data_IF_052668896599
#
_entry.id   IF_052668896599
#
_cell.length_a   1.000
_cell.length_b   1.000
_cell.length_c   1.000
_cell.angle_alpha   90.00
_cell.angle_beta   90.00
_cell.angle_gamma   90.00
#
_symmetry.space_group_name_H-M   'P 1'
#
loop_
_entity.id
_entity.type
_entity.pdbx_description
1 polymer ?
#
# COMPACT_ATOMS: atom_id res chain seq x y z
N UNK A 1 11.41 15.20 -73.66
CA UNK A 1 10.37 14.42 -73.39
C UNK A 1 9.85 14.41 -72.49
N UNK A 2 8.62 14.23 -72.04
CA UNK A 2 7.89 13.74 -71.13
C UNK A 2 7.85 13.09 -70.08
N UNK A 3 7.85 13.52 -68.64
CA UNK A 3 7.45 13.46 -67.24
C UNK A 3 6.01 12.68 -67.01
N UNK A 4 6.52 11.95 -66.62
CA UNK A 4 5.54 10.65 -65.29
C UNK A 4 5.17 11.05 -64.11
N UNK A 5 4.59 11.82 -63.29
CA UNK A 5 4.72 11.72 -62.00
C UNK A 5 3.50 10.68 -61.47
N UNK A 6 3.75 10.27 -61.18
CA UNK A 6 2.85 8.94 -60.07
C UNK A 6 2.26 9.39 -58.94
N UNK A 7 1.25 9.90 -58.54
CA UNK A 7 0.72 10.67 -56.88
C UNK A 7 0.60 9.51 -56.66
N UNK A 8 1.06 8.67 -55.47
CA UNK A 8 0.13 7.95 -54.84
C UNK A 8 -0.42 8.71 -53.82
N UNK A 9 -1.88 8.56 -53.53
CA UNK A 9 -2.31 9.30 -52.20
C UNK A 9 -2.60 7.48 -51.28
N UNK A 10 -1.83 8.21 -50.18
CA UNK A 10 -2.18 7.27 -48.79
C UNK A 10 -2.96 8.12 -47.87
N UNK A 11 -4.41 7.00 -48.48
CA UNK A 11 -5.28 7.43 -47.59
C UNK A 11 -5.22 7.07 -46.10
N UNK A 12 -5.06 7.67 -44.94
CA UNK A 12 -5.19 7.74 -43.59
C UNK A 12 -6.92 7.21 -43.46
N UNK A 13 -6.86 6.19 -43.14
CA UNK A 13 -8.22 5.86 -42.38
C UNK A 13 -7.91 6.37 -41.00
N UNK A 14 -8.36 7.24 -40.23
CA UNK A 14 -8.66 7.74 -38.79
C UNK A 14 -10.14 7.01 -38.09
N UNK A 15 -9.73 5.62 -37.79
CA UNK A 15 -10.59 5.19 -36.71
C UNK A 15 -10.79 5.90 -35.80
N UNK A 16 -11.62 7.06 -36.01
CA UNK A 16 -12.52 7.81 -34.67
C UNK A 16 -13.00 6.51 -33.58
N UNK A 17 -12.17 5.69 -32.96
CA UNK A 17 -13.07 5.18 -31.96
C UNK A 17 -13.93 6.33 -30.42
N UNK A 18 -15.00 6.25 -30.66
CA UNK A 18 -15.71 7.47 -29.67
C UNK A 18 -15.64 6.21 -28.50
N UNK A 19 -14.60 6.55 -27.77
CA UNK A 19 -15.00 6.30 -26.14
C UNK A 19 -15.98 7.04 -25.65
N UNK A 20 -16.80 5.93 -25.62
CA UNK A 20 -17.79 6.62 -24.30
C UNK A 20 -17.28 7.46 -23.38
N UNK A 21 -17.73 8.27 -22.88
CA UNK A 21 -17.80 8.97 -21.48
C UNK A 21 -18.04 8.21 -20.24
N UNK A 22 -16.74 7.92 -19.60
CA UNK A 22 -16.70 7.10 -18.95
C UNK A 22 -17.52 8.03 -17.78
N UNK A 23 -19.10 8.02 -17.25
CA UNK A 23 -19.44 8.76 -16.76
C UNK A 23 -18.63 8.69 -15.56
N UNK A 24 -18.50 10.21 -14.43
CA UNK A 24 -17.93 9.83 -12.72
C UNK A 24 -18.73 9.66 -12.01
N UNK A 25 -18.34 8.64 -12.09
CA UNK A 25 -19.26 7.91 -10.78
C UNK A 25 -18.55 8.69 -9.63
N UNK A 26 -20.04 9.25 -9.36
CA UNK A 26 -20.01 9.91 -7.91
C UNK A 26 -19.56 8.93 -6.72
N UNK A 27 -18.18 9.73 -6.33
CA UNK A 27 -17.45 9.65 -5.12
C UNK A 27 -18.40 8.94 -4.12
N UNK A 28 -18.86 7.74 -3.55
CA UNK A 28 -19.39 7.46 -2.00
C UNK A 28 -18.98 8.55 -1.13
N UNK A 29 -20.00 8.89 -0.64
CA UNK A 29 -19.60 10.41 0.29
C UNK A 29 -18.97 9.30 1.85
N UNK A 30 -17.63 10.37 2.75
CA UNK A 30 -17.07 9.66 3.25
C UNK A 30 -18.08 9.67 4.74
N UNK A 31 -17.61 8.27 4.98
CA UNK A 31 -18.58 7.83 6.38
C UNK A 31 -18.66 8.06 7.51
N UNK A 32 -18.03 9.25 7.55
CA UNK A 32 -17.99 10.17 8.87
C UNK A 32 -19.21 11.05 8.71
N UNK A 33 -19.68 11.97 7.90
CA UNK A 33 -20.37 12.54 7.61
C UNK A 33 -21.64 11.63 6.95
N UNK A 34 -21.97 10.60 7.59
CA UNK A 34 -23.15 10.19 7.26
C UNK A 34 -23.68 9.49 8.58
N UNK A 35 -24.66 10.41 8.52
CA UNK A 35 -25.77 9.98 9.81
C UNK A 35 -26.38 8.62 9.62
N UNK A 36 -26.89 7.79 10.78
CA UNK A 36 -27.43 6.62 9.78
C UNK A 36 -29.05 7.08 10.00
N UNK A 37 -29.76 6.42 9.33
CA UNK A 37 -31.06 6.42 9.16
C UNK A 37 -31.78 5.02 9.74
N UNK A 38 -33.10 5.33 9.74
CA UNK A 38 -33.58 4.59 10.37
C UNK A 38 -33.54 2.47 10.35
N UNK A 39 -33.03 2.67 8.29
CA UNK A 39 -33.12 1.75 7.52
C UNK A 39 -31.62 1.73 8.07
N UNK A 40 -30.68 2.43 8.08
CA UNK A 40 -29.22 1.69 8.63
C UNK A 40 -29.17 1.53 10.07
N UNK A 41 -29.87 2.31 10.73
CA UNK A 41 -29.91 1.43 12.18
C UNK A 41 -30.22 0.38 12.44
N UNK A 42 -30.85 -0.12 11.47
CA UNK A 42 -31.75 -1.62 11.32
C UNK A 42 -30.68 -2.39 10.52
N UNK A 43 -29.74 -2.05 9.72
CA UNK A 43 -28.21 -2.55 9.30
C UNK A 43 -27.64 -2.84 10.23
N UNK A 44 -26.92 -1.72 11.10
CA UNK A 44 -25.69 -1.86 12.15
C UNK A 44 -26.38 -2.93 13.23
N UNK A 45 -27.95 -2.70 13.64
CA UNK A 45 -28.27 -4.18 14.41
C UNK A 45 -27.82 -5.44 13.98
N UNK A 46 -28.07 -5.31 12.47
CA UNK A 46 -27.79 -6.92 12.18
C UNK A 46 -26.67 -7.43 11.67
N UNK A 47 -25.52 -6.49 11.70
CA UNK A 47 -24.20 -6.47 11.40
C UNK A 47 -23.28 -6.96 12.97
N UNK A 48 -24.13 -6.11 13.99
CA UNK A 48 -23.51 -6.79 15.42
C UNK A 48 -24.16 -7.43 15.74
N UNK A 49 -25.67 -7.95 15.55
CA UNK A 49 -25.90 -9.39 16.27
C UNK A 49 -25.04 -10.63 15.38
N UNK A 50 -24.81 -10.27 14.05
CA UNK A 50 -23.82 -11.26 13.31
C UNK A 50 -22.68 -11.17 13.81
N UNK A 51 -21.78 -10.07 14.30
CA UNK A 51 -20.55 -10.28 14.59
C UNK A 51 -20.60 -10.65 15.84
N UNK A 52 -21.35 -10.64 16.93
CA UNK A 52 -21.36 -11.42 18.13
C UNK A 52 -21.63 -12.80 17.88
N UNK A 53 -22.50 -13.54 17.07
CA UNK A 53 -22.57 -14.89 16.98
C UNK A 53 -21.10 -15.58 16.50
N UNK A 54 -20.65 -14.31 15.72
CA UNK A 54 -19.20 -15.28 14.95
C UNK A 54 -18.22 -15.07 16.62
N UNK A 55 -18.13 -14.19 16.89
CA UNK A 55 -17.54 -14.45 18.34
C UNK A 55 -17.53 -15.37 19.07
N UNK A 56 -18.90 -15.82 19.28
CA UNK A 56 -19.09 -16.80 20.60
C UNK A 56 -18.64 -18.83 19.69
N UNK A 57 -19.45 -18.61 18.53
CA UNK A 57 -18.59 -19.57 18.06
C UNK A 57 -17.40 -19.90 17.53
N UNK A 58 -16.63 -18.75 17.42
CA UNK A 58 -15.21 -18.85 17.42
C UNK A 58 -14.42 -18.77 18.71
N UNK A 59 -14.88 -18.19 19.70
CA UNK A 59 -14.32 -18.27 21.08
C UNK A 59 -14.54 -19.74 21.31
N UNK A 60 -15.70 -20.29 21.49
CA UNK A 60 -15.74 -21.72 22.00
C UNK A 60 -14.46 -22.36 21.42
N UNK A 61 -14.28 -22.59 19.95
CA UNK A 61 -13.62 -22.96 18.90
C UNK A 61 -11.64 -22.87 18.84
N UNK A 62 -11.33 -21.77 19.56
CA UNK A 62 -10.01 -21.82 19.96
C UNK A 62 -9.73 -22.31 21.07
N UNK A 63 -8.11 -22.79 20.87
CA UNK A 63 -7.49 -23.16 22.27
C UNK A 63 -7.63 -22.51 23.02
N UNK A 64 -7.64 -22.81 24.19
CA UNK A 64 -6.92 -22.19 25.37
C UNK A 64 -5.76 -21.73 25.58
N UNK A 65 -5.60 -20.68 25.46
CA UNK A 65 -4.22 -19.78 26.19
C UNK A 65 -3.44 -20.73 27.22
N UNK A 66 -3.20 -21.48 27.13
CA UNK A 66 -2.34 -22.51 28.29
C UNK A 66 -1.25 -23.36 27.11
N UNK A 67 0.13 -23.34 28.14
CA UNK A 67 0.96 -23.62 27.51
C UNK A 67 1.13 -25.30 27.69
N UNK A 68 0.11 -26.00 28.60
CA UNK A 68 -0.12 -27.13 28.09
C UNK A 68 -0.88 -28.08 27.11
N UNK A 69 -1.30 -26.68 26.03
CA UNK A 69 -2.04 -27.40 24.99
C UNK A 69 -1.24 -26.80 23.51
N UNK A 70 0.22 -26.83 23.33
CA UNK A 70 1.08 -26.48 22.35
C UNK A 70 0.45 -27.54 21.26
N UNK A 71 0.51 -28.43 21.18
CA UNK A 71 0.02 -29.34 20.47
C UNK A 71 -1.30 -29.11 19.56
N UNK A 72 -2.01 -28.66 20.99
CA UNK A 72 -3.26 -28.01 19.94
C UNK A 72 -3.59 -26.70 19.48
N UNK A 73 -2.32 -25.37 19.99
CA UNK A 73 -1.93 -24.63 19.27
C UNK A 73 -1.90 -24.50 17.74
N UNK A 74 -0.75 -25.47 17.70
CA UNK A 74 0.30 -25.49 16.36
C UNK A 74 -0.73 -26.46 15.59
N UNK A 75 -1.67 -27.44 15.68
CA UNK A 75 -3.02 -27.80 15.15
C UNK A 75 -3.76 -26.25 14.16
N UNK A 76 -4.33 -25.43 15.19
CA UNK A 76 -5.37 -24.47 15.19
C UNK A 76 -4.18 -23.46 13.86
N UNK A 77 -3.41 -23.55 14.41
CA UNK A 77 -2.04 -22.44 13.24
C UNK A 77 -2.21 -22.93 12.32
N UNK A 78 -1.83 -23.82 11.79
CA UNK A 78 -1.52 -25.00 10.87
C UNK A 78 -2.81 -25.21 9.98
N UNK A 79 -4.31 -25.16 10.72
CA UNK A 79 -5.46 -25.61 10.18
C UNK A 79 -6.24 -24.32 9.54
N UNK A 80 -6.75 -24.40 8.32
CA UNK A 80 -7.21 -23.17 7.36
C UNK A 80 -9.01 -23.31 7.79
N UNK A 81 -9.30 -24.13 8.66
CA UNK A 81 -10.59 -24.50 9.39
C UNK A 81 -11.69 -23.34 9.69
N UNK A 82 -10.94 -22.52 9.96
CA UNK A 82 -11.40 -21.14 10.69
C UNK A 82 -11.26 -20.32 9.85
N UNK A 83 -10.55 -20.16 9.05
CA UNK A 83 -10.13 -18.93 8.30
C UNK A 83 -11.22 -18.25 7.52
N UNK A 84 -12.30 -18.95 6.65
CA UNK A 84 -13.79 -18.07 6.53
C UNK A 84 -14.30 -17.22 8.20
N UNK A 85 -14.52 -17.64 8.26
CA UNK A 85 -15.41 -17.35 10.15
C UNK A 85 -14.29 -16.33 10.62
N UNK A 86 -13.14 -16.62 10.82
CA UNK A 86 -12.03 -15.63 11.55
C UNK A 86 -11.77 -14.16 10.56
N UNK A 87 -11.81 -14.49 9.00
CA UNK A 87 -11.48 -13.61 7.92
C UNK A 87 -12.52 -12.79 8.25
N UNK A 88 -14.27 -13.13 8.20
CA UNK A 88 -15.66 -12.66 8.24
C UNK A 88 -15.93 -11.43 9.58
N UNK A 89 -15.22 -12.11 10.51
CA UNK A 89 -14.88 -11.71 11.92
C UNK A 89 -14.29 -10.76 11.90
N UNK A 90 -12.91 -10.44 11.45
CA UNK A 90 -11.82 -9.28 11.39
C UNK A 90 -12.09 -8.16 10.59
N UNK A 91 -12.58 -8.37 9.08
CA UNK A 91 -13.04 -7.43 8.32
C UNK A 91 -14.65 -7.00 9.33
N UNK A 92 -15.70 -7.60 9.56
CA UNK A 92 -16.47 -6.76 10.14
C UNK A 92 -16.49 -5.93 11.59
N UNK A 93 -15.21 -6.60 12.38
CA UNK A 93 -14.79 -6.05 13.72
C UNK A 93 -14.43 -4.63 12.96
N UNK A 94 -12.96 -4.80 12.40
CA UNK A 94 -12.04 -3.71 11.82
C UNK A 94 -13.12 -2.65 11.18
N UNK A 95 -14.12 -3.18 10.26
CA UNK A 95 -15.23 -1.72 9.59
C UNK A 95 -16.20 -1.20 10.97
N UNK A 96 -16.35 -2.36 11.73
CA UNK A 96 -17.22 -1.70 12.14
C UNK A 96 -18.59 -1.87 11.89
N UNK A 97 -19.97 -2.91 12.66
CA UNK A 97 -21.21 -2.82 12.30
C UNK A 97 -21.62 -1.22 11.69
N UNK A 98 -21.52 -0.35 12.18
CA UNK A 98 -21.90 1.31 12.28
C UNK A 98 -20.86 1.93 11.07
N UNK A 99 -19.90 1.34 10.96
CA UNK A 99 -19.29 1.84 9.59
C UNK A 99 -19.76 0.91 7.99
N UNK A 100 -20.15 -0.15 8.14
CA UNK A 100 -20.68 -1.66 7.16
C UNK A 100 -22.29 -0.35 6.98
N UNK A 101 -22.93 -0.24 8.34
CA UNK A 101 -24.40 0.11 7.93
C UNK A 101 -23.90 1.53 7.37
N UNK A 102 -23.11 2.37 7.58
CA UNK A 102 -23.16 3.75 6.93
C UNK A 102 -23.05 3.52 5.53
N UNK A 103 -22.34 3.12 5.29
CA UNK A 103 -21.67 2.37 3.55
C UNK A 103 -22.99 1.84 3.27
N UNK A 104 -23.24 1.15 3.16
CA UNK A 104 -24.62 0.06 2.85
C UNK A 104 -25.60 0.83 2.61
N UNK A 105 -26.47 2.29 3.87
CA UNK A 105 -27.47 2.51 3.68
C UNK A 105 -27.59 3.59 2.04
N UNK A 106 -26.38 3.69 1.54
CA UNK A 106 -26.32 4.64 0.69
C UNK A 106 -26.98 4.52 -0.81
N UNK A 107 -27.25 3.24 -0.56
CA UNK A 107 -28.25 2.60 -1.71
C UNK A 107 -27.71 0.81 -2.14
N UNK A 108 -28.36 0.65 -3.09
CA UNK A 108 -29.03 -0.93 -3.51
C UNK A 108 -27.66 -1.27 -3.46
N UNK A 109 -26.56 -0.67 -4.46
CA UNK A 109 -25.30 -0.91 -4.55
C UNK A 109 -24.29 -0.98 -3.81
N UNK A 110 -24.88 -0.04 -3.00
CA UNK A 110 -23.53 -0.04 -1.76
C UNK A 110 -23.88 -1.35 -0.83
N UNK A 111 -25.24 -1.39 -0.77
CA UNK A 111 -25.35 -2.79 -0.10
C UNK A 111 -24.78 -3.78 -0.35
N UNK A 112 -25.14 -4.08 -1.55
CA UNK A 112 -24.76 -5.27 -2.46
C UNK A 112 -23.18 -5.57 -2.45
N UNK A 113 -22.43 -4.51 -1.96
CA UNK A 113 -21.26 -4.51 -2.26
C UNK A 113 -20.68 -5.39 -0.93
N UNK A 114 -21.04 -4.52 0.29
CA UNK A 114 -21.08 -5.55 1.73
C UNK A 114 -21.24 -6.64 1.67
N UNK A 115 -22.33 -7.23 1.10
CA UNK A 115 -22.65 -8.63 0.83
C UNK A 115 -21.55 -9.30 -0.08
N UNK A 116 -21.62 -8.87 -0.73
CA UNK A 116 -20.54 -9.32 -1.57
C UNK A 116 -19.13 -9.96 -0.92
N UNK A 117 -19.13 -8.76 -0.13
CA UNK A 117 -17.45 -8.63 0.68
C UNK A 117 -17.49 -9.99 1.62
N UNK A 118 -18.37 -9.47 2.63
CA UNK A 118 -19.07 -10.83 3.63
C UNK A 118 -19.47 -11.97 3.21
N UNK A 119 -19.49 -12.30 2.06
CA UNK A 119 -19.60 -13.19 1.57
C UNK A 119 -19.01 -14.02 0.45
N UNK A 120 -17.08 -13.15 0.38
CA UNK A 120 -16.29 -14.03 -0.34
C UNK A 120 -14.63 -14.00 0.34
N UNK A 121 -14.77 -15.57 1.34
CA UNK A 121 -13.87 -15.76 2.03
C UNK A 121 -12.42 -15.34 1.44
N UNK A 122 -12.62 -15.91 0.42
CA UNK A 122 -10.93 -15.64 -0.39
C UNK A 122 -10.41 -14.02 -0.48
N UNK A 123 -11.44 -13.41 -0.77
CA UNK A 123 -11.31 -11.93 -0.56
C UNK A 123 -11.09 -11.27 0.21
N UNK A 124 -11.71 -11.38 1.39
CA UNK A 124 -11.37 -10.66 2.78
C UNK A 124 -10.19 -11.90 3.62
N UNK A 125 -9.39 -12.83 3.56
CA UNK A 125 -8.19 -13.03 3.71
C UNK A 125 -7.33 -12.17 2.84
N UNK A 126 -7.29 -12.06 1.20
CA UNK A 126 -6.35 -11.25 0.49
C UNK A 126 -6.54 -9.83 0.98
N UNK A 127 -7.59 -9.50 1.64
CA UNK A 127 -7.24 -8.04 1.96
C UNK A 127 -6.78 -7.99 3.43
N UNK A 128 -7.21 -8.63 4.31
CA UNK A 128 -6.31 -9.06 5.40
C UNK A 128 -4.74 -9.42 5.56
N UNK A 129 -4.31 -10.63 4.59
CA UNK A 129 -3.03 -10.53 4.59
C UNK A 129 -2.24 -9.76 4.45
N UNK A 130 -3.10 -8.35 3.32
CA UNK A 130 -2.40 -7.02 3.41
C UNK A 130 -2.40 -5.86 3.81
N UNK A 131 -2.52 -6.44 5.10
CA UNK A 131 -2.92 -4.94 6.22
C UNK A 131 -4.63 -4.44 6.62
N UNK A 132 -5.45 -4.76 5.43
CA UNK A 132 -7.21 -4.46 5.56
C UNK A 132 -7.21 -3.43 4.41
N UNK A 133 -8.07 -2.53 5.00
CA UNK A 133 -8.75 -1.44 4.34
C UNK A 133 -7.32 -0.09 5.12
N UNK A 134 -7.15 0.84 4.36
CA UNK A 134 -7.14 2.24 5.05
C UNK A 134 -8.48 2.54 6.24
N UNK A 135 -7.81 3.56 7.06
CA UNK A 135 -8.64 4.09 8.01
C UNK A 135 -8.20 5.56 7.94
N UNK A 136 -9.55 6.36 8.17
CA UNK A 136 -9.23 8.17 8.17
C UNK A 136 -8.75 8.04 9.69
N UNK A 137 -7.60 8.86 9.27
CA UNK A 137 -6.51 10.31 10.75
C UNK A 137 -8.21 10.48 11.25
N UNK A 138 -8.29 10.21 13.02
CA UNK A 138 -8.97 10.98 13.51
C UNK A 138 -8.29 11.88 14.65
N UNK A 139 -8.31 12.84 15.05
CA UNK A 139 -7.45 13.25 15.97
C UNK A 139 -5.85 12.62 16.04
N UNK A 140 -5.34 12.12 17.04
CA UNK A 140 -4.16 11.19 17.47
C UNK A 140 -4.17 9.76 17.05
N UNK A 141 -5.65 9.33 16.72
CA UNK A 141 -6.21 7.80 16.12
C UNK A 141 -6.21 7.65 14.92
N UNK A 142 -6.55 6.53 14.43
CA UNK A 142 -7.38 6.22 12.95
C UNK A 142 -8.38 5.79 13.71
N UNK A 143 -9.50 6.29 13.21
CA UNK A 143 -11.21 5.82 12.80
C UNK A 143 -10.75 4.39 12.25
N UNK A 144 -12.15 3.83 12.35
CA UNK A 144 -12.45 2.24 11.23
C UNK A 144 -11.57 2.30 10.19
N UNK A 145 -11.59 1.04 9.79
CA UNK A 145 -11.12 0.93 7.80
C UNK A 145 -12.20 0.88 7.46
N UNK A 146 -12.19 1.09 5.90
CA UNK A 146 -12.85 2.00 4.67
C UNK A 146 -13.01 0.90 3.82
N UNK A 147 -13.43 -0.56 4.67
CA UNK A 147 -14.04 -1.85 3.49
C UNK A 147 -15.01 -1.43 2.33
N UNK A 148 -16.30 -0.40 2.57
CA UNK A 148 -17.07 -0.21 1.91
C UNK A 148 -16.38 0.80 0.94
N UNK A 149 -15.50 1.60 0.73
CA UNK A 149 -15.34 2.03 -0.03
C UNK A 149 -13.93 1.51 -0.83
N UNK A 150 -13.09 1.10 -0.54
CA UNK A 150 -12.51 -0.38 -0.90
C UNK A 150 -13.43 -0.96 -1.78
N UNK A 151 -14.23 -1.63 -1.55
CA UNK A 151 -14.73 -2.62 -2.53
C UNK A 151 -15.71 -2.11 -3.29
N UNK A 152 -16.05 -0.21 -3.62
CA UNK A 152 -16.15 -0.02 -4.37
C UNK A 152 -15.40 0.23 -5.28
N UNK A 153 -13.99 1.05 -5.21
CA UNK A 153 -13.15 1.51 -5.62
C UNK A 153 -12.45 -0.53 -6.84
N UNK A 154 -12.93 -1.15 -5.74
CA UNK A 154 -11.96 -2.71 -6.49
C UNK A 154 -13.21 -2.98 -7.48
N UNK A 155 -14.46 -2.97 -7.54
CA UNK A 155 -15.72 -2.94 -8.21
C UNK A 155 -15.46 -2.21 -9.82
N UNK A 156 -14.99 -1.34 -9.33
CA UNK A 156 -14.78 -0.37 -10.50
C UNK A 156 -14.07 -0.17 -11.63
N UNK A 157 -12.53 -0.67 -10.79
CA UNK A 157 -11.61 -0.96 -11.48
C UNK A 157 -11.57 -2.74 -12.21
N UNK A 158 -12.60 -3.39 -11.45
CA UNK A 158 -13.03 -4.72 -12.19
C UNK A 158 -13.74 -4.59 -13.76
N UNK A 159 -14.85 -3.55 -13.36
CA UNK A 159 -15.66 -3.14 -14.19
C UNK A 159 -14.46 -2.32 -16.25
N UNK A 160 -13.50 -1.85 -15.54
CA UNK A 160 -13.12 -0.64 -16.63
C UNK A 160 -11.83 -2.02 -17.30
N UNK A 161 -11.64 -3.04 -16.47
CA UNK A 161 -11.27 -3.70 -16.47
C UNK A 161 -10.84 -5.01 -16.79
N UNK A 162 -10.73 -5.95 -17.40
CA UNK A 162 -11.00 -7.33 -17.14
C UNK A 162 -10.02 -8.25 -16.76
N UNK A 163 -8.59 -7.30 -17.11
CA UNK A 163 -7.18 -7.92 -17.04
C UNK A 163 -7.09 -7.76 -15.06
N UNK A 164 -8.04 -6.94 -14.40
CA UNK A 164 -8.05 -6.38 -13.01
C UNK A 164 -8.37 -7.66 -12.19
N UNK A 165 -8.95 -9.21 -12.74
CA UNK A 165 -9.29 -10.28 -11.60
C UNK A 165 -7.91 -11.50 -12.20
N UNK A 166 -6.80 -11.23 -12.75
CA UNK A 166 -5.92 -12.08 -12.79
C UNK A 166 -4.39 -11.29 -12.33
N UNK A 167 -3.89 -12.16 -12.03
CA UNK A 167 -2.26 -12.40 -11.64
C UNK A 167 -1.96 -11.08 -10.60
N UNK A 168 -0.60 -10.11 -11.49
CA UNK A 168 -0.45 -8.86 -10.78
C UNK A 168 -1.60 -7.79 -10.60
N UNK A 169 -2.04 -7.83 -11.85
CA UNK A 169 -3.09 -6.72 -12.34
C UNK A 169 -4.58 -7.10 -11.21
N UNK A 170 -4.62 -7.80 -11.00
CA UNK A 170 -5.83 -8.14 -10.01
C UNK A 170 -5.42 -7.59 -8.24
N UNK A 171 -4.15 -8.50 -7.94
CA UNK A 171 -3.30 -7.90 -7.09
C UNK A 171 -3.27 -5.99 -6.79
N UNK A 172 -2.55 -5.52 -7.72
CA UNK A 172 -2.83 -4.00 -8.14
C UNK A 172 -4.08 -3.54 -7.86
N UNK A 173 -4.95 -4.27 -8.25
CA UNK A 173 -6.41 -3.55 -8.20
C UNK A 173 -6.66 -3.62 -7.05
N UNK A 174 -6.47 -4.77 -6.18
CA UNK A 174 -6.40 -5.06 -4.50
C UNK A 174 -6.35 -4.12 -3.95
N UNK A 175 -4.79 -4.05 -3.72
CA UNK A 175 -3.82 -2.49 -3.53
C UNK A 175 -4.14 -1.45 -3.76
N UNK A 176 -4.89 -0.73 -4.67
CA UNK A 176 -5.18 0.56 -5.08
C UNK A 176 -6.82 0.27 -4.17
N UNK A 177 -7.39 -0.44 -4.13
CA UNK A 177 -9.11 -0.60 -3.49
C UNK A 177 -8.57 0.00 -2.13
N UNK A 178 -7.75 -0.92 -1.32
CA UNK A 178 -7.16 -0.94 0.56
C UNK A 178 -6.28 0.38 0.11
N UNK A 179 -5.71 0.67 -0.18
CA UNK A 179 -4.96 2.30 -0.14
C UNK A 179 -5.44 3.17 -0.22
N UNK A 180 -6.52 3.26 -1.38
CA UNK A 180 -7.19 4.56 -1.47
C UNK A 180 -8.59 4.55 -1.11
N UNK A 181 -8.91 3.29 -0.08
CA UNK A 181 -10.70 3.55 0.70
C UNK A 181 -10.42 4.96 1.25
N UNK A 182 -9.43 5.35 1.80
CA UNK A 182 -8.81 6.56 1.93
C UNK A 182 -8.69 7.63 1.32
N UNK A 183 -9.43 8.85 0.47
CA UNK A 183 -8.72 9.57 -0.30
C UNK A 183 -7.31 10.38 -0.28
N UNK A 184 -6.87 9.94 -0.96
CA UNK A 184 -5.08 10.48 -1.02
C UNK A 184 -5.39 11.89 -1.44
N UNK A 185 -5.16 13.14 -0.74
CA UNK A 185 -4.32 14.50 -1.53
C UNK A 185 -3.43 14.00 -2.40
N UNK A 186 -3.60 15.04 -3.41
CA UNK A 186 -2.94 14.82 -5.05
C UNK A 186 -1.91 15.95 -4.50
N UNK A 187 -0.56 16.04 -4.68
CA UNK A 187 0.69 16.99 -4.74
C UNK A 187 0.18 17.89 -5.66
N UNK A 188 0.29 18.99 -6.24
CA UNK A 188 -0.20 19.43 -7.83
C UNK A 188 0.84 21.03 -7.47
N UNK A 189 1.02 21.52 -8.33
CA UNK A 189 1.96 22.76 -8.77
C UNK A 189 0.97 23.87 -7.75
N UNK A 190 1.59 25.31 -7.13
CA UNK A 190 0.63 25.72 -6.71
C UNK A 190 0.10 26.58 -7.79
N UNK A 191 0.72 27.23 -9.10
CA UNK A 191 -0.58 27.89 -10.14
C UNK A 191 -1.61 26.52 -11.02
N UNK A 192 -1.60 25.84 -10.47
CA UNK A 192 -2.53 24.95 -10.96
C UNK A 192 -3.81 25.05 -9.90
N UNK A 193 -4.92 25.97 -9.98
CA UNK A 193 -6.02 26.10 -8.80
C UNK A 193 -7.16 25.12 -9.35
N UNK A 194 -6.87 24.60 -10.80
CA UNK A 194 -8.25 23.68 -11.38
C UNK A 194 -7.74 21.98 -11.03
N UNK A 195 -6.48 21.98 -10.49
CA UNK A 195 -5.97 20.68 -10.34
C UNK A 195 -6.62 19.12 -9.47
N UNK A 196 -6.78 18.52 -9.85
CA UNK A 196 -7.58 17.30 -9.01
C UNK A 196 -7.07 17.01 -7.54
N UNK A 197 -8.11 17.50 -6.59
CA UNK A 197 -7.47 17.62 -5.14
C UNK A 197 -7.15 16.38 -4.42
N UNK A 198 -7.49 15.23 -4.99
CA UNK A 198 -7.03 13.77 -4.57
C UNK A 198 -6.78 13.19 -5.85
N UNK A 199 -6.07 11.80 -5.66
CA UNK A 199 -6.11 10.84 -6.69
C UNK A 199 -7.10 10.24 -6.99
N UNK A 200 -7.26 10.06 -8.25
CA UNK A 200 -8.58 9.02 -8.37
C UNK A 200 -7.93 7.65 -8.64
N UNK A 201 -8.05 6.69 -8.09
CA UNK A 201 -7.67 4.92 -7.81
C UNK A 201 -7.87 4.70 -9.07
N UNK A 202 -9.57 4.64 -9.80
CA UNK A 202 -9.22 3.95 -11.16
C UNK A 202 -8.41 4.08 -11.96
N UNK A 203 -8.20 5.65 -12.27
CA UNK A 203 -6.95 5.97 -13.38
C UNK A 203 -5.76 6.04 -12.87
N UNK A 204 -5.69 5.81 -11.53
CA UNK A 204 -3.89 5.48 -11.05
C UNK A 204 -4.29 3.90 -11.62
N UNK A 205 -4.94 2.80 -11.16
CA UNK A 205 -4.86 1.48 -12.07
C UNK A 205 -4.64 1.43 -13.24
N UNK A 206 -5.37 2.54 -13.92
CA UNK A 206 -5.34 2.28 -15.66
C UNK A 206 -3.74 2.81 -15.77
N UNK A 207 -3.38 3.74 -15.21
CA UNK A 207 -1.78 4.33 -15.23
C UNK A 207 -1.01 3.27 -15.19
N UNK A 208 -0.54 2.80 -14.21
CA UNK A 208 -0.16 1.25 -13.78
C UNK A 208 -0.20 0.02 -14.78
N UNK A 209 -1.56 -0.57 -15.07
CA UNK A 209 -2.03 -1.50 -16.18
C UNK A 209 -1.32 -1.18 -17.42
N UNK A 210 -1.52 -0.13 -18.21
CA UNK A 210 -0.54 0.43 -19.34
C UNK A 210 0.55 0.90 -19.30
N UNK A 211 1.26 0.94 -18.25
CA UNK A 211 2.79 1.32 -17.84
C UNK A 211 3.69 -0.56 -17.56
N UNK A 212 2.51 -1.20 -17.40
CA UNK A 212 3.25 -2.69 -17.09
C UNK A 212 3.28 -2.93 -18.39
N UNK A 213 1.87 -3.20 -19.12
CA UNK A 213 1.95 -3.74 -20.41
C UNK A 213 2.88 -3.21 -21.39
N UNK A 214 3.46 -1.95 -21.02
CA UNK A 214 3.95 -1.44 -22.36
C UNK A 214 5.47 -1.83 -21.56
N UNK A 215 5.65 -2.40 -20.93
CA UNK A 215 7.57 -2.67 -20.46
C UNK A 215 8.11 -1.57 -19.63
N UNK A 216 7.23 -0.90 -19.08
CA UNK A 216 7.97 0.86 -18.80
C UNK A 216 8.09 0.32 -17.13
N UNK A 217 7.49 -0.51 -16.48
CA UNK A 217 7.82 -0.89 -14.75
C UNK A 217 9.11 -1.49 -14.73
N UNK A 218 9.82 -2.07 -13.64
CA UNK A 218 10.63 -3.06 -13.14
C UNK A 218 10.04 -4.23 -13.67
N UNK A 219 10.72 -5.12 -14.39
CA UNK A 219 10.45 -6.64 -14.25
C UNK A 219 9.95 -7.47 -12.69
N UNK A 220 10.58 -6.88 -11.86
CA UNK A 220 10.29 -7.48 -10.80
C UNK A 220 8.77 -6.81 -10.25
N UNK A 221 7.91 -6.04 -10.90
CA UNK A 221 6.87 -5.63 -10.32
C UNK A 221 6.00 -6.65 -10.58
N UNK A 222 5.83 -7.45 -11.39
CA UNK A 222 4.74 -9.11 -12.14
C UNK A 222 4.65 -9.85 -10.38
N UNK A 223 6.09 -9.80 -9.66
CA UNK A 223 6.16 -11.00 -8.81
C UNK A 223 5.42 -9.99 -7.32
N UNK A 224 5.17 -8.98 -7.46
CA UNK A 224 4.98 -8.25 -5.88
C UNK A 224 3.50 -8.66 -5.52
N UNK A 225 3.30 -8.61 -4.27
CA UNK A 225 2.02 -9.74 -3.38
C UNK A 225 1.63 -8.33 -3.16
N UNK A 226 0.34 -8.15 -3.31
CA UNK A 226 -1.00 -6.91 -2.64
C UNK A 226 -0.33 -5.87 -1.78
N UNK A 227 0.52 -6.58 -1.01
CA UNK A 227 1.11 -6.08 0.41
C UNK A 227 2.01 -4.96 -0.13
N UNK A 228 2.84 -5.34 -0.63
CA UNK A 228 4.10 -4.58 -1.54
C UNK A 228 3.59 -3.54 -2.74
N UNK A 229 2.38 -4.12 -3.66
CA UNK A 229 1.73 -3.12 -4.11
C UNK A 229 1.15 -1.62 -3.76
N UNK A 230 0.61 -1.68 -2.32
CA UNK A 230 0.63 -0.72 -1.71
C UNK A 230 1.49 -0.07 -1.55
N UNK A 231 2.43 -0.01 -1.25
CA UNK A 231 3.63 1.08 -1.20
C UNK A 231 4.05 1.44 -2.57
N UNK A 232 3.96 1.00 -3.53
CA UNK A 232 3.32 1.29 -4.92
C UNK A 232 2.63 2.40 -5.18
N UNK A 233 1.75 2.46 -4.98
CA UNK A 233 0.21 2.99 -5.06
C UNK A 233 0.08 4.19 -3.87
N UNK A 234 0.68 4.20 -2.98
CA UNK A 234 0.35 5.30 -2.23
C UNK A 234 0.88 6.36 -2.24
N UNK A 235 1.06 6.52 -3.15
CA UNK A 235 1.47 8.33 -3.69
C UNK A 235 0.95 9.14 -4.11
N UNK A 236 0.94 10.29 -3.40
CA UNK A 236 0.48 11.45 -3.76
C UNK A 236 0.53 12.27 -5.47
N UNK A 237 1.80 11.49 -6.19
CA UNK A 237 2.31 11.76 -7.09
C UNK A 237 0.92 12.26 -8.27
N UNK A 238 1.02 13.28 -9.34
CA UNK A 238 -0.21 13.07 -10.60
C UNK A 238 0.28 11.82 -11.19
N UNK A 239 -0.35 11.40 -11.67
CA UNK A 239 -0.05 10.14 -13.16
C UNK A 239 0.81 10.42 -13.85
N UNK A 240 0.70 11.37 -14.45
CA UNK A 240 1.27 12.49 -15.40
C UNK A 240 3.09 12.64 -15.20
N UNK A 241 2.77 13.13 -13.77
CA UNK A 241 4.25 12.92 -12.75
C UNK A 241 4.98 11.44 -13.01
N UNK A 242 4.66 10.71 -12.80
CA UNK A 242 4.91 9.44 -12.41
C UNK A 242 5.03 9.00 -14.07
N UNK A 243 4.98 9.12 -15.00
CA UNK A 243 5.01 8.75 -16.43
C UNK A 243 6.18 9.84 -16.71
N UNK A 244 6.28 10.92 -16.42
CA UNK A 244 7.36 11.72 -16.60
C UNK A 244 8.81 11.46 -15.99
N UNK A 245 8.28 11.35 -14.61
CA UNK A 245 9.61 10.63 -13.88
C UNK A 245 10.24 9.52 -14.49
N UNK A 246 9.69 8.13 -15.10
CA UNK A 246 10.28 7.48 -16.14
C UNK A 246 10.76 7.35 -17.36
N UNK A 247 10.52 8.33 -18.14
CA UNK A 247 10.55 9.18 -19.32
C UNK A 247 11.86 10.01 -18.87
N UNK A 248 11.93 10.87 -17.90
CA UNK A 248 13.38 11.64 -17.52
C UNK A 248 14.59 10.65 -16.97
N UNK A 249 14.17 9.54 -16.16
CA UNK A 249 15.92 8.57 -16.19
C UNK A 249 16.28 7.51 -17.46
N UNK A 250 15.04 6.98 -18.11
CA UNK A 250 15.15 6.86 -19.28
C UNK A 250 16.09 7.12 -20.61
N UNK A 251 15.40 8.63 -20.28
CA UNK A 251 16.13 9.43 -21.38
C UNK A 251 17.43 10.44 -21.12
N UNK A 252 17.66 10.58 -19.76
CA UNK A 252 18.82 10.88 -19.23
C UNK A 252 19.61 10.36 -18.47
N UNK A 253 19.11 9.75 -17.66
CA UNK A 253 19.99 8.50 -16.73
C UNK A 253 19.52 7.73 -17.22
N UNK A 254 19.83 6.74 -18.13
CA UNK A 254 19.35 5.13 -18.02
C UNK A 254 20.60 4.33 -17.15
N UNK A 255 21.60 5.06 -16.87
CA UNK A 255 22.42 4.36 -15.77
C UNK A 255 22.32 3.69 -14.93
N UNK A 256 21.24 4.83 -14.41
CA UNK A 256 20.50 4.55 -13.05
C UNK A 256 19.44 3.31 -13.09
N UNK A 257 19.01 2.72 -14.14
CA UNK A 257 18.02 2.08 -14.49
C UNK A 257 18.48 0.64 -14.53
N UNK A 258 20.00 0.55 -15.29
CA UNK A 258 20.82 -0.54 -15.43
C UNK A 258 21.81 -0.34 -14.22
N UNK A 259 21.88 0.31 -13.11
CA UNK A 259 22.78 -0.40 -12.15
C UNK A 259 22.96 -1.26 -11.49
N UNK A 260 23.77 -2.19 -11.48
CA UNK A 260 24.29 -3.58 -10.93
C UNK A 260 23.75 -3.85 -9.78
N UNK A 261 24.21 -2.82 -8.90
CA UNK A 261 23.94 -2.79 -7.21
C UNK A 261 22.75 -2.41 -7.11
N UNK A 262 21.42 -3.41 -7.02
CA UNK A 262 20.09 -3.22 -6.81
C UNK A 262 19.39 -2.45 -5.95
N UNK A 263 20.20 -2.30 -4.53
CA UNK A 263 19.85 -1.09 -3.63
C UNK A 263 19.91 0.15 -4.36
N UNK A 264 21.00 0.51 -5.40
CA UNK A 264 21.06 1.93 -5.30
C UNK A 264 20.20 2.18 -6.83
N UNK A 265 19.61 1.13 -7.76
CA UNK A 265 19.01 1.23 -8.73
C UNK A 265 17.94 2.44 -8.64
N UNK A 266 17.44 2.76 -9.70
CA UNK A 266 16.60 4.31 -9.76
C UNK A 266 16.66 5.53 -8.69
N UNK A 267 17.32 4.86 -7.21
CA UNK A 267 17.18 5.92 -5.97
C UNK A 267 18.86 6.49 -6.50
N UNK A 268 19.56 6.44 -7.21
CA UNK A 268 20.77 6.88 -7.33
C UNK A 268 21.15 8.21 -7.58
N UNK A 269 19.85 8.50 -8.74
CA UNK A 269 19.57 9.82 -8.63
C UNK A 269 19.63 10.60 -7.88
N UNK A 270 19.06 10.38 -6.38
CA UNK A 270 19.21 10.74 -5.38
C UNK A 270 20.62 11.37 -4.50
N UNK A 271 21.77 10.57 -4.86
CA UNK A 271 23.11 10.56 -4.33
C UNK A 271 23.61 11.62 -5.56
N UNK A 272 23.07 11.14 -6.62
CA UNK A 272 24.30 11.72 -8.25
C UNK A 272 23.80 13.50 -8.44
N UNK A 273 22.13 13.01 -8.33
CA UNK A 273 21.68 14.86 -9.13
C UNK A 273 21.12 15.62 -8.53
N UNK A 274 20.60 15.26 -7.31
CA UNK A 274 20.05 16.02 -6.47
C UNK A 274 20.86 17.09 -5.07
N UNK A 275 21.88 18.08 -5.34
CA UNK A 275 22.28 18.53 -4.77
C UNK A 275 21.97 18.80 -3.26
N UNK A 276 22.81 18.35 -2.23
CA UNK A 276 22.79 18.55 -0.82
C UNK A 276 22.91 19.77 -0.29
N UNK A 277 22.09 20.44 0.31
CA UNK A 277 22.30 21.39 1.17
C UNK A 277 20.62 22.14 1.54
N UNK A 278 20.99 23.24 1.97
CA UNK A 278 19.36 23.89 2.98
C UNK A 278 18.63 23.48 1.12
N UNK A 279 17.42 23.19 1.68
CA UNK A 279 16.61 22.96 0.26
C UNK A 279 15.83 24.90 0.26
N UNK A 280 16.75 25.24 -0.74
CA UNK A 280 16.15 26.34 -0.92
C UNK A 280 15.16 26.24 -1.66
N UNK A 281 13.82 26.27 -0.84
CA UNK A 281 12.50 26.55 -1.32
C UNK A 281 12.41 27.82 -1.64
N UNK A 282 12.23 28.52 -1.14
CA UNK A 282 12.49 30.02 -1.71
C UNK A 282 12.55 30.41 -3.04
N UNK A 283 13.53 29.27 -3.89
CA UNK A 283 13.83 29.45 -5.71
C UNK A 283 13.11 28.09 -6.00
N UNK A 284 12.27 27.77 -5.03
CA UNK A 284 10.59 26.80 -6.15
C UNK A 284 9.78 27.54 -6.93
N UNK A 285 9.90 27.11 -8.26
CA UNK A 285 8.97 27.86 -9.09
C UNK A 285 7.60 27.37 -8.95
N UNK A 286 6.33 27.90 -8.56
CA UNK A 286 5.29 27.40 -8.26
C UNK A 286 3.96 27.09 -9.29
N UNK A 287 4.87 27.31 -10.70
CA UNK A 287 4.17 26.63 -11.73
C UNK A 287 5.32 25.16 -11.94
N UNK A 288 6.04 24.63 -11.38
CA UNK A 288 6.56 23.25 -11.30
C UNK A 288 6.05 22.16 -10.09
N UNK A 289 6.28 21.36 -10.95
CA UNK A 289 5.98 19.95 -9.52
C UNK A 289 7.31 20.17 -8.84
N UNK A 290 6.87 19.63 -7.37
CA UNK A 290 7.99 19.62 -6.31
C UNK A 290 9.38 18.66 -6.85
N UNK A 291 8.94 17.45 -7.57
CA UNK A 291 10.30 16.83 -8.03
C UNK A 291 10.82 17.70 -8.76
N UNK A 292 10.42 18.16 -9.62
CA UNK A 292 11.15 19.24 -10.75
C UNK A 292 11.81 20.13 -10.36
N UNK A 293 11.37 20.62 -8.75
CA UNK A 293 12.21 21.73 -8.04
C UNK A 293 13.28 21.23 -7.00
N UNK A 294 12.78 20.09 -6.57
CA UNK A 294 14.16 19.29 -5.78
C UNK A 294 15.35 19.00 -6.33
N UNK A 295 14.64 18.52 -8.52
CA UNK A 295 16.00 18.52 -9.25
C UNK A 295 16.94 19.75 -9.46
N UNK A 296 15.92 21.07 -9.80
CA UNK A 296 16.71 22.40 -9.51
C UNK A 296 17.08 22.96 -8.61
N UNK A 297 16.86 22.51 -7.46
CA UNK A 297 17.32 23.37 -6.21
C UNK A 297 18.19 22.69 -5.13
N UNK A 298 17.64 21.39 -5.61
CA UNK A 298 18.19 20.31 -4.27
C UNK A 298 17.58 20.21 -2.52
N UNK A 299 18.17 19.56 -1.97
CA UNK A 299 17.33 19.69 -0.68
C UNK A 299 18.09 19.19 0.16
N UNK A 300 17.45 19.07 1.59
CA UNK A 300 18.16 18.06 2.94
C UNK A 300 17.30 16.77 2.77
N UNK A 301 17.32 15.98 3.45
CA UNK A 301 17.41 14.47 3.61
C UNK A 301 15.41 14.24 3.34
N UNK A 302 14.69 15.20 3.57
CA UNK A 302 13.17 15.39 3.88
C UNK A 302 12.98 15.56 2.00
N UNK A 303 13.96 16.26 1.28
CA UNK A 303 13.33 16.50 0.09
C UNK A 303 13.97 15.31 -0.79
N UNK A 304 15.04 14.90 -0.58
CA UNK A 304 15.66 13.60 -1.11
C UNK A 304 14.70 12.22 -0.95
N UNK A 305 14.55 12.06 0.18
CA UNK A 305 13.78 10.93 0.76
C UNK A 305 12.31 10.85 -0.18
N UNK A 306 11.90 12.24 -0.47
CA UNK A 306 10.50 12.43 -1.30
C UNK A 306 10.87 12.03 -2.58
N UNK A 307 12.01 12.53 -3.34
CA UNK A 307 12.33 12.11 -4.79
C UNK A 307 12.44 11.31 -4.59
N UNK A 308 13.35 10.24 -3.74
CA UNK A 308 13.61 8.58 -3.96
C UNK A 308 12.10 8.03 -4.01
N UNK A 309 11.72 8.47 -2.95
CA UNK A 309 10.26 7.58 -2.79
C UNK A 309 9.52 7.83 -4.67
N UNK A 310 9.20 8.97 -5.22
CA UNK A 310 8.70 9.16 -6.17
C UNK A 310 9.38 8.39 -7.23
N UNK A 311 10.93 8.35 -7.64
CA UNK A 311 10.94 7.87 -8.77
C UNK A 311 10.89 6.21 -8.47
N UNK A 312 11.09 5.35 -7.33
CA UNK A 312 10.79 4.14 -7.06
C UNK A 312 9.44 3.54 -7.67
N UNK A 313 8.31 4.28 -6.84
CA UNK A 313 7.27 4.42 -7.48
C UNK A 313 6.99 4.18 -8.92
N UNK A 314 7.56 5.47 -9.55
CA UNK A 314 7.14 5.77 -10.77
C UNK A 314 7.79 4.56 -11.38
N UNK A 315 8.50 3.37 -11.01
CA UNK A 315 8.94 2.43 -11.81
C UNK A 315 8.81 1.24 -10.86
N UNK A 316 7.08 1.36 -10.27
CA UNK A 316 6.57 0.20 -9.72
C UNK A 316 7.35 0.05 -8.88
N UNK A 317 8.16 0.23 -8.09
CA UNK A 317 9.50 -0.67 -6.75
C UNK A 317 8.55 0.12 -5.38
N UNK A 318 7.96 -1.10 -4.86
CA UNK A 318 7.46 -0.67 -3.19
C UNK A 318 8.52 0.18 -2.68
N UNK A 319 8.11 1.47 -1.93
CA UNK A 319 8.99 2.25 -0.93
C UNK A 319 7.46 2.75 0.02
N UNK A 320 8.75 2.72 1.08
CA UNK A 320 7.61 3.52 2.55
C UNK A 320 8.52 4.74 2.45
N UNK A 321 8.27 5.40 3.26
CA UNK A 321 8.97 6.41 4.46
C UNK A 321 9.63 5.93 5.82
N UNK A 322 10.77 6.30 6.07
CA UNK A 322 11.38 5.69 7.26
C UNK A 322 11.40 7.49 7.87
N UNK A 323 10.71 7.57 8.72
CA UNK A 323 10.94 8.72 9.54
C UNK A 323 11.50 8.37 10.81
N UNK A 324 12.51 9.23 11.43
CA UNK A 324 13.18 8.89 12.34
C UNK A 324 13.20 10.76 13.00
N UNK A 325 13.47 10.77 14.67
CA UNK A 325 13.53 11.66 15.01
C UNK A 325 14.62 12.82 14.44
N UNK A 326 14.04 14.00 13.97
CA UNK A 326 15.06 14.83 13.34
C UNK A 326 15.62 14.39 11.99
N UNK A 327 15.16 13.70 11.51
CA UNK A 327 15.61 12.60 10.02
C UNK A 327 14.43 11.89 8.86
N UNK A 328 14.56 12.05 7.39
CA UNK A 328 13.78 11.60 7.26
C UNK A 328 14.56 10.81 6.17
N UNK A 329 14.42 9.55 5.86
CA UNK A 329 14.73 8.58 5.14
C UNK A 329 13.45 7.75 4.09
N UNK A 330 14.13 6.95 3.21
CA UNK A 330 13.36 6.20 2.86
C UNK A 330 13.66 4.61 3.28
N UNK A 331 12.64 3.74 3.15
CA UNK A 331 13.48 1.88 2.45
C UNK A 331 12.37 1.80 1.38
N UNK A 332 12.93 1.01 0.55
CA UNK A 332 12.65 0.36 -0.66
C UNK A 332 12.88 -1.17 -0.90
N UNK A 333 11.93 -1.72 -1.44
CA UNK A 333 12.13 -3.09 -1.87
C UNK A 333 12.97 -3.51 -2.92
N UNK A 334 14.12 -4.76 -2.72
CA UNK A 334 14.76 -5.26 -3.85
C UNK A 334 14.71 -7.14 -3.69
N UNK A 335 14.62 -7.54 -4.67
CA UNK A 335 14.76 -8.96 -4.94
C UNK A 335 15.60 -9.59 -4.14
N UNK A 336 16.34 -9.16 -3.18
CA UNK A 336 17.52 -9.28 -2.06
C UNK A 336 16.45 -9.58 -0.40
N UNK A 337 15.73 -8.44 -0.79
CA UNK A 337 14.87 -7.74 0.58
C UNK A 337 14.63 -6.61 0.37
N UNK A 338 14.14 -5.73 1.90
CA UNK A 338 14.22 -4.60 2.24
C UNK A 338 15.34 -3.89 2.16
N UNK A 339 16.04 -2.86 1.54
CA UNK A 339 16.86 -1.88 2.14
C UNK A 339 16.17 -0.61 3.14
N UNK A 340 15.98 -0.76 4.20
CA UNK A 340 15.83 0.26 5.35
C UNK A 340 16.68 1.72 5.64
N UNK A 341 17.68 1.72 5.19
CA UNK A 341 18.69 2.38 5.94
C UNK A 341 19.37 3.54 5.29
N UNK A 342 18.95 4.02 3.68
CA UNK A 342 19.00 5.16 2.79
C UNK A 342 18.87 6.48 3.59
N UNK A 343 19.96 6.75 3.77
CA UNK A 343 19.75 7.92 4.37
C UNK A 343 19.96 8.64 5.39
N UNK A 344 19.85 7.06 6.49
CA UNK A 344 19.80 7.06 7.56
C UNK A 344 20.61 5.96 8.59
N UNK A 345 21.05 6.08 9.65
CA UNK A 345 21.66 5.31 10.59
C UNK A 345 21.00 4.11 11.11
N UNK A 346 22.19 2.68 11.21
CA UNK A 346 21.09 1.50 11.82
C UNK A 346 20.63 2.28 13.62
N UNK A 347 19.43 1.60 13.74
CA UNK A 347 19.35 2.21 15.08
C UNK A 347 18.40 3.47 15.18
N UNK A 348 18.12 4.22 14.14
CA UNK A 348 17.21 5.20 14.19
C UNK A 348 15.90 4.79 14.21
N UNK A 349 14.97 4.66 15.58
CA UNK A 349 14.19 4.68 15.79
C UNK A 349 12.87 5.32 14.90
N UNK A 350 11.45 4.05 14.13
CA UNK A 350 10.50 4.71 13.97
C UNK A 350 9.54 5.50 14.16
N UNK A 351 9.28 7.02 13.68
CA UNK A 351 8.18 7.82 14.45
C UNK A 351 7.07 8.17 13.73
N UNK A 352 6.04 8.31 14.10
CA UNK A 352 4.68 8.25 13.66
C UNK A 352 4.38 7.31 12.26
N UNK A 353 4.23 5.89 12.95
CA UNK A 353 4.14 4.50 12.53
C UNK A 353 3.83 3.45 12.88
N UNK A 354 3.68 2.17 12.95
CA UNK A 354 3.08 0.95 13.55
C UNK A 354 4.70 0.39 13.89
N UNK A 355 5.86 0.54 13.23
CA UNK A 355 7.26 -0.11 13.81
C UNK A 355 7.76 1.16 14.37
N UNK A 356 8.41 0.29 15.75
CA UNK A 356 9.38 1.30 16.39
C UNK A 356 10.88 1.54 15.73
N UNK A 357 11.19 0.17 14.93
CA UNK A 357 12.63 -0.05 14.45
C UNK A 357 12.74 -0.50 13.31
N UNK A 358 13.66 -0.55 12.67
CA UNK A 358 14.25 -1.14 11.50
C UNK A 358 14.27 -2.76 11.77
N UNK A 359 14.35 -3.34 12.60
CA UNK A 359 14.05 -4.85 13.43
C UNK A 359 12.85 -5.27 12.46
N UNK A 360 11.68 -4.66 13.40
CA UNK A 360 10.67 -4.44 13.68
C UNK A 360 9.95 -4.28 11.74
N UNK A 361 10.27 -3.80 11.38
CA UNK A 361 9.67 -3.48 9.61
C UNK A 361 10.45 -4.60 9.40
N UNK A 362 11.53 -5.11 9.64
CA UNK A 362 12.52 -5.87 8.57
C UNK A 362 11.35 -7.29 8.85
N UNK A 363 11.70 -7.94 10.31
CA UNK A 363 10.75 -8.72 10.52
C UNK A 363 9.45 -9.07 9.41
N UNK A 364 8.54 -8.29 9.81
CA UNK A 364 7.51 -8.09 9.31
C UNK A 364 7.63 -8.62 7.55
N UNK A 365 8.06 -8.01 6.98
CA UNK A 365 8.70 -8.11 5.43
C UNK A 365 9.22 -9.55 4.71
N UNK A 366 10.01 -9.93 5.71
CA UNK A 366 11.07 -11.55 5.93
C UNK A 366 9.95 -12.56 6.05
N UNK A 367 8.73 -11.88 6.55
CA UNK A 367 7.92 -13.68 6.67
C UNK A 367 7.07 -13.44 6.08
N UNK A 368 6.43 -12.61 5.39
CA UNK A 368 5.45 -12.58 4.03
C UNK A 368 5.70 -13.22 2.83
N UNK A 369 6.70 -13.70 2.31
CA UNK A 369 7.17 -14.46 1.42
C UNK A 369 6.87 -15.77 1.30
N UNK A 370 6.98 -16.30 2.76
CA UNK A 370 6.47 -17.56 2.83
C UNK A 370 4.62 -17.56 3.00
N UNK A 371 4.03 -17.56 2.32
CA UNK A 371 2.57 -17.35 2.33
C UNK A 371 2.44 -18.58 3.31
N UNK A 372 1.92 -19.17 2.96
CA UNK A 372 1.02 -20.43 4.13
C UNK A 372 1.77 -20.65 5.79
N UNK A 373 3.52 -20.45 5.37
CA UNK A 373 3.69 -19.98 6.91
C UNK A 373 3.12 -18.73 7.45
N UNK A 374 3.26 -17.50 6.61
CA UNK A 374 2.96 -16.36 7.00
C UNK A 374 1.39 -16.56 7.87
N UNK A 375 0.32 -17.40 7.18
CA UNK A 375 -0.94 -17.52 7.68
C UNK A 375 -0.83 -18.19 9.02
N UNK A 376 0.10 -18.73 9.29
CA UNK A 376 -0.28 -18.88 10.81
C UNK A 376 -0.07 -18.00 11.80
N UNK A 377 1.11 -16.28 11.57
CA UNK A 377 1.23 -15.60 12.07
C UNK A 377 -0.36 -15.01 11.96
N UNK A 378 -1.25 -14.95 11.15
CA UNK A 378 -2.31 -14.14 10.47
C UNK A 378 -3.51 -14.78 11.49
N UNK A 379 -3.38 -15.98 11.58
CA UNK A 379 -4.73 -16.60 12.55
C UNK A 379 -4.29 -16.59 13.93
N UNK A 380 -2.98 -16.21 14.29
CA UNK A 380 -2.77 -16.15 15.64
C UNK A 380 -3.12 -14.13 15.63
N UNK A 381 -3.15 -13.15 14.74
CA UNK A 381 -3.21 -12.33 15.28
C UNK A 381 -4.61 -12.18 15.10
N UNK A 382 -5.39 -12.67 14.35
CA UNK A 382 -6.92 -12.47 14.20
C UNK A 382 -8.12 -13.85 15.49
N UNK A 383 -6.84 -14.42 16.04
CA UNK A 383 -7.48 -14.62 17.50
C UNK A 383 -7.49 -14.08 18.65
N UNK A 384 -5.41 -12.97 18.10
CA UNK A 384 -5.95 -12.26 19.58
C UNK A 384 -6.96 -10.67 18.96
N UNK A 385 -7.60 -10.60 18.07
CA UNK A 385 -8.62 -9.25 17.25
C UNK A 385 -9.80 -9.90 17.96
N UNK A 386 -10.31 -11.41 17.76
CA UNK A 386 -11.32 -12.09 18.67
C UNK A 386 -11.42 -11.62 20.00
N UNK A 387 -10.36 -11.82 20.25
CA UNK A 387 -10.70 -11.70 21.85
C UNK A 387 -9.94 -10.61 22.55
N UNK A 388 -10.26 -9.08 21.92
CA UNK A 388 -9.74 -8.28 22.53
C UNK A 388 -8.73 -7.38 22.67
N UNK A 389 -7.36 -8.47 22.01
CA UNK A 389 -6.18 -7.89 22.39
C UNK A 389 -5.53 -6.74 21.68
N UNK A 390 -4.74 -6.06 21.97
CA UNK A 390 -4.28 -5.08 21.35
C UNK A 390 -3.16 -5.57 20.19
N UNK A 391 -3.35 -5.44 19.13
CA UNK A 391 -2.61 -5.82 18.13
C UNK A 391 -0.89 -5.21 18.10
N UNK A 392 -0.33 -6.06 18.14
CA UNK A 392 1.45 -6.37 18.61
C UNK A 392 2.17 -5.90 16.71
N UNK A 393 2.80 -5.14 16.44
CA UNK A 393 3.83 -5.09 15.24
C UNK A 393 5.20 -5.61 14.94
N UNK A 394 5.63 -5.50 16.20
CA UNK A 394 7.25 -5.94 16.42
C UNK A 394 7.70 -6.61 18.17
N UNK A 395 9.12 -6.85 18.20
CA UNK A 395 9.55 -6.82 19.70
C UNK A 395 9.48 -6.03 20.51
N UNK A 396 9.56 -4.75 20.15
CA UNK A 396 10.00 -4.07 20.54
C UNK A 396 9.09 -3.41 21.06
N UNK A 397 7.63 -3.57 21.47
CA UNK A 397 6.82 -3.71 22.13
C UNK A 397 6.68 -4.17 23.41
N UNK A 398 6.46 -3.63 24.60
CA UNK A 398 6.44 -3.94 25.32
C UNK A 398 4.91 -5.11 26.18
N UNK A 399 5.13 -6.48 26.51
CA UNK A 399 4.40 -7.24 26.76
C UNK A 399 3.08 -7.45 25.94
N UNK A 400 3.41 -7.90 24.65
CA UNK A 400 2.19 -8.50 23.83
C UNK A 400 1.59 -9.37 24.42
N UNK A 401 0.29 -9.44 24.54
CA UNK A 401 -0.98 -10.49 24.84
C UNK A 401 -0.48 -11.65 24.02
N UNK A 402 -1.30 -12.63 25.23
CA UNK A 402 -1.06 -14.10 24.66
C UNK A 402 -0.94 -13.71 22.80
N UNK A 403 -1.93 -14.11 22.47
CA UNK A 403 -2.20 -14.62 21.13
C UNK A 403 -0.85 -13.91 19.46
N UNK A 404 -0.95 -11.87 20.33
CA UNK A 404 -0.10 -11.26 20.02
C UNK A 404 1.30 -11.78 19.63
N UNK A 405 1.86 -12.19 21.15
CA UNK A 405 2.70 -12.53 21.27
C UNK A 405 3.35 -14.24 20.63
N UNK A 406 2.32 -14.94 19.97
CA UNK A 406 2.69 -16.02 19.56
C UNK A 406 3.00 -15.86 17.80
N UNK A 407 1.69 -14.73 17.44
CA UNK A 407 2.25 -14.42 16.50
C UNK A 407 3.57 -13.81 15.86
N UNK A 408 4.14 -13.02 16.61
CA UNK A 408 5.81 -12.57 17.16
C UNK A 408 6.76 -13.79 16.99
N UNK A 409 6.46 -14.63 17.74
CA UNK A 409 7.06 -16.08 17.82
C UNK A 409 7.06 -16.43 16.79
N UNK A 410 6.10 -16.86 16.48
CA UNK A 410 6.06 -17.81 15.02
C UNK A 410 6.25 -16.90 13.71
N UNK A 411 6.22 -15.69 13.99
CA UNK A 411 6.95 -14.73 12.48
C UNK A 411 8.84 -14.66 12.86
N UNK A 412 9.18 -14.64 13.47
CA UNK A 412 10.73 -15.06 14.20
C UNK A 412 10.63 -16.45 13.96
N UNK A 413 10.41 -17.28 14.08
CA UNK A 413 10.48 -19.19 13.51
C UNK A 413 10.54 -18.45 12.16
N UNK A 414 9.51 -18.03 11.36
CA UNK A 414 9.50 -18.30 9.69
C UNK A 414 11.07 -18.22 9.26
N UNK A 415 11.04 -16.60 10.09
CA UNK A 415 12.46 -16.20 9.86
C UNK A 415 13.81 -16.75 9.96
N UNK A 416 13.85 -17.39 11.27
CA UNK A 416 15.11 -18.21 11.38
C UNK A 416 15.11 -19.81 10.21
N UNK A 417 14.11 -20.11 9.84
CA UNK A 417 13.62 -21.21 9.24
C UNK A 417 14.25 -21.06 7.56
N UNK A 418 14.34 -19.66 7.23
CA UNK A 418 14.72 -19.09 6.61
C UNK A 418 16.71 -18.85 6.13
N UNK A 419 17.33 -18.90 4.73
CA UNK A 419 18.49 -18.50 4.93
C UNK A 419 18.30 -17.10 5.39
N UNK A 420 19.45 -16.73 6.26
CA UNK A 420 19.89 -15.70 6.84
C UNK A 420 20.27 -14.47 5.56
N UNK A 421 19.37 -13.31 5.72
CA UNK A 421 19.74 -12.47 5.00
C UNK A 421 20.91 -11.24 5.82
N UNK A 422 22.14 -11.39 5.55
CA UNK A 422 22.42 -10.75 6.55
C UNK A 422 22.36 -9.65 6.28
N UNK A 423 22.42 -8.54 7.57
CA UNK A 423 21.70 -7.08 7.57
C UNK A 423 23.28 -6.29 6.82
N UNK A 424 23.96 -6.70 6.95
CA UNK A 424 24.70 -5.93 6.56
C UNK A 424 24.82 -6.01 4.95
N UNK A 425 23.94 -6.09 4.21
CA UNK A 425 23.42 -6.41 2.93
C UNK A 425 22.54 -5.32 2.25
N UNK A 426 22.00 -4.78 3.59
CA UNK A 426 20.28 -4.37 3.36
C UNK A 426 20.67 -2.50 3.37
N UNK A 427 21.32 -2.21 4.05
CA UNK A 427 21.75 -0.88 4.21
C UNK A 427 23.47 -0.07 3.39
N UNK A 428 22.77 0.87 2.85
CA UNK A 428 24.39 1.51 2.49
C UNK A 428 23.76 2.78 2.96
N UNK A 429 25.06 3.22 3.39
CA UNK A 429 25.26 4.98 4.02
C UNK A 429 25.55 5.53 2.80
N UNK A 430 24.47 6.47 2.43
CA UNK A 430 24.59 6.95 1.20
C UNK A 430 25.54 8.83 1.43
N UNK A 431 26.29 8.56 2.60
CA UNK A 431 27.14 9.87 2.81
C UNK A 431 26.63 10.87 3.66
N UNK A 432 25.14 10.49 4.29
CA UNK A 432 24.76 11.47 4.69
C UNK A 432 25.04 11.76 6.57
N UNK A 433 25.85 10.91 6.64
CA UNK A 433 26.39 10.85 8.07
C UNK A 433 27.21 11.81 8.43
N UNK A 434 27.65 12.69 7.65
CA UNK A 434 27.74 13.69 8.06
C UNK A 434 26.97 15.21 7.80
N UNK A 435 25.75 15.35 8.41
CA UNK A 435 24.62 16.25 8.61
C UNK A 435 25.19 17.22 9.27
N UNK A 436 25.63 18.30 9.82
CA UNK A 436 25.76 19.05 11.15
C UNK A 436 24.48 18.92 11.95
N UNK A 437 24.24 18.25 13.07
CA UNK A 437 23.45 18.01 14.04
C UNK A 437 22.81 19.32 14.15
N UNK A 438 21.52 19.99 13.59
CA UNK A 438 21.49 20.95 14.03
C UNK A 438 20.81 21.44 15.07
N UNK A 439 21.22 22.08 16.19
CA UNK A 439 21.04 22.03 17.37
C UNK A 439 20.03 22.81 17.68
#
# INVERSE_FOLDING_TARGET
>A
MRTYLSSIIFGSLIVLTLGAPIGLLAQAKPNDDVLLTDAGQKLQLEYAAELEKLRDQLSAQLPKSDKAQSAKLDKFLSSDSLDDKLAKFVVMHEATPEGLAKFAQQGKQQKALVEKLLGDADLMTQMLVADGANAKRQGRGYGAPEYGPAMQIYTDIQKGSMKATNGVLHRLALAISLEHSVPITQTNPVDQPNAPKTVDPVKRYFHYEKAFENGELDPAFERLSTWELRMVVNGDEPDETLAWGRKMLRNYRPDHIYNDNYGWRYVNLVGSDVKYGSGDVKYDRPELQKYQNILMNGGVCGRRAFIGRFILRAFGIPTTARPSRGHAALAHWTPAGWVVNLGGGWGAGWTSTRYKSDLDFLASTQARPKKKEYLKVKRAQWAGDLLGEKRSYGEHEDNPEFWNGLALTTQRAIIESGAAVTLDALGEDLGESNEPTVA
#
